data_IF_574255016721
#
_entry.id   IF_574255016721
#
_cell.length_a   1.000
_cell.length_b   1.000
_cell.length_c   1.000
_cell.angle_alpha   90.00
_cell.angle_beta   90.00
_cell.angle_gamma   90.00
#
_symmetry.space_group_name_H-M   'P 1'
#
loop_
_entity.id
_entity.type
_entity.pdbx_description
1 polymer ?
#
# COMPACT_ATOMS: atom_id res chain seq x y z
N UNK A 1 72.08 70.95 15.67
CA UNK A 1 70.57 70.29 15.39
C UNK A 1 69.76 69.41 16.34
N UNK A 2 69.25 70.21 17.37
CA UNK A 2 68.34 69.16 18.12
C UNK A 2 67.05 68.19 17.28
N UNK A 3 67.06 67.26 17.38
CA UNK A 3 66.61 66.33 16.91
C UNK A 3 64.71 66.46 17.51
N UNK A 4 64.24 67.26 17.63
CA UNK A 4 63.03 67.34 18.46
C UNK A 4 61.71 66.29 18.07
N UNK A 5 62.20 65.81 16.65
CA UNK A 5 61.49 64.66 16.38
C UNK A 5 61.73 63.04 16.57
N UNK A 6 62.79 63.08 17.06
CA UNK A 6 63.36 61.31 17.91
C UNK A 6 62.75 60.70 18.42
N UNK A 7 62.29 59.77 18.15
CA UNK A 7 61.50 58.74 18.97
C UNK A 7 61.92 57.64 19.74
N UNK A 8 62.50 58.41 21.16
CA UNK A 8 63.30 57.09 21.69
C UNK A 8 62.62 55.22 21.34
N UNK A 9 63.76 54.59 21.33
CA UNK A 9 63.80 53.36 21.23
C UNK A 9 62.64 52.30 22.35
N UNK A 10 62.60 52.56 23.59
CA UNK A 10 61.75 52.45 24.21
C UNK A 10 60.17 52.78 23.90
N UNK A 11 60.01 53.94 23.63
CA UNK A 11 58.63 54.28 22.92
C UNK A 11 58.13 53.49 21.73
N UNK A 12 59.11 52.45 20.55
CA UNK A 12 58.98 51.79 19.56
C UNK A 12 58.34 50.76 20.01
N UNK A 13 58.20 49.83 21.00
CA UNK A 13 58.16 48.76 21.34
C UNK A 13 56.97 48.70 22.75
N UNK A 14 55.89 48.59 22.20
CA UNK A 14 55.04 48.12 23.35
C UNK A 14 55.19 46.87 23.99
N UNK A 15 55.26 46.56 25.22
CA UNK A 15 55.10 45.99 26.06
C UNK A 15 54.44 45.12 27.24
N UNK A 16 53.85 44.06 27.41
CA UNK A 16 53.31 43.39 27.91
C UNK A 16 54.25 43.25 28.88
N UNK A 17 53.07 43.93 30.35
CA UNK A 17 54.12 43.67 31.78
C UNK A 17 53.36 41.96 32.24
N UNK A 18 54.02 40.69 32.29
CA UNK A 18 53.61 39.41 32.59
C UNK A 18 53.00 39.33 34.13
N UNK A 19 53.73 40.73 34.98
CA UNK A 19 53.12 40.14 36.27
C UNK A 19 51.46 40.74 36.47
N UNK A 20 50.60 41.49 35.35
CA UNK A 20 49.20 41.34 35.05
C UNK A 20 48.52 40.42 35.34
N UNK A 21 48.96 38.96 34.90
CA UNK A 21 48.46 37.93 35.00
C UNK A 21 48.27 36.87 36.17
N UNK A 22 47.53 36.13 36.42
CA UNK A 22 47.29 35.42 37.24
C UNK A 22 47.30 33.86 37.40
N UNK A 23 48.29 33.99 35.84
CA UNK A 23 48.06 32.27 35.65
C UNK A 23 49.50 32.06 35.06
N UNK A 24 50.01 30.44 35.08
CA UNK A 24 51.40 30.18 34.73
C UNK A 24 51.66 29.61 33.44
N UNK A 25 50.66 29.42 33.19
CA UNK A 25 50.53 28.54 31.56
C UNK A 25 49.30 29.48 30.97
N UNK A 26 49.08 29.38 29.46
CA UNK A 26 47.73 29.44 29.02
C UNK A 26 46.66 28.17 28.81
N UNK A 27 47.58 26.92 29.80
CA UNK A 27 46.36 25.68 29.00
C UNK A 27 45.89 26.35 30.82
N UNK A 28 46.18 26.53 32.12
CA UNK A 28 45.64 27.20 33.31
C UNK A 28 43.95 28.26 32.49
N UNK A 29 43.97 28.76 31.71
CA UNK A 29 42.90 29.89 30.83
C UNK A 29 41.70 28.69 30.77
N UNK A 30 40.74 28.75 31.23
CA UNK A 30 39.17 28.19 31.32
C UNK A 30 38.73 29.61 29.26
N UNK A 31 38.68 28.85 28.55
CA UNK A 31 38.02 29.29 27.44
C UNK A 31 36.74 29.91 27.41
N UNK A 32 36.57 31.17 27.74
CA UNK A 32 35.37 31.90 27.85
C UNK A 32 35.46 32.66 26.30
N UNK A 33 35.18 31.84 25.40
CA UNK A 33 34.80 32.44 24.12
C UNK A 33 33.62 33.06 23.88
N UNK A 34 33.18 34.25 23.77
CA UNK A 34 32.14 34.74 23.47
C UNK A 34 32.14 35.71 22.05
N UNK A 35 33.15 35.65 21.63
CA UNK A 35 33.32 36.14 20.04
C UNK A 35 33.83 37.31 20.65
N UNK A 36 35.15 37.69 20.99
CA UNK A 36 36.10 38.61 21.28
C UNK A 36 35.92 40.08 20.13
N UNK A 37 35.69 41.02 20.55
CA UNK A 37 35.74 42.26 20.21
C UNK A 37 34.87 42.17 18.25
N UNK A 38 33.38 41.26 18.91
CA UNK A 38 32.43 41.07 17.79
C UNK A 38 31.25 41.05 18.42
N UNK A 39 31.29 41.67 19.21
CA UNK A 39 29.45 42.53 19.89
C UNK A 39 28.56 42.45 19.03
N UNK A 40 28.62 43.41 18.07
CA UNK A 40 27.79 43.97 16.96
C UNK A 40 27.28 42.17 16.45
N UNK A 41 28.28 41.57 15.56
CA UNK A 41 28.06 40.32 14.95
C UNK A 41 27.64 39.30 15.35
N UNK A 42 27.67 39.19 16.76
CA UNK A 42 27.10 38.58 17.98
C UNK A 42 25.63 39.00 17.65
N UNK A 43 25.14 39.87 18.82
CA UNK A 43 24.07 40.90 18.59
C UNK A 43 22.72 40.79 17.50
N UNK A 44 23.55 40.51 16.23
CA UNK A 44 22.85 40.11 14.80
C UNK A 44 22.49 38.96 15.12
N UNK A 45 23.55 37.86 15.23
CA UNK A 45 23.06 36.59 14.83
C UNK A 45 22.20 36.04 15.69
N UNK A 46 22.56 36.72 17.32
CA UNK A 46 21.42 36.37 18.69
C UNK A 46 20.12 36.74 18.18
N UNK A 47 20.05 37.80 17.41
CA UNK A 47 18.48 38.39 16.82
C UNK A 47 18.12 37.63 15.83
N UNK A 48 18.77 37.54 15.07
CA UNK A 48 18.38 37.03 13.65
C UNK A 48 17.65 35.25 13.60
N UNK A 49 18.41 34.91 14.67
CA UNK A 49 18.33 33.07 15.42
C UNK A 49 16.99 33.05 16.08
N UNK A 50 16.60 34.59 17.08
CA UNK A 50 15.61 34.32 17.62
C UNK A 50 14.26 35.01 17.13
N UNK A 51 14.50 35.18 15.45
CA UNK A 51 13.30 35.62 14.55
C UNK A 51 12.32 34.06 14.71
N UNK A 52 11.14 34.00 15.11
CA UNK A 52 10.57 32.35 14.47
C UNK A 52 9.70 32.79 13.11
N UNK A 53 10.17 32.79 12.15
CA UNK A 53 9.35 33.37 10.80
C UNK A 53 9.97 32.56 9.38
N UNK A 54 8.84 32.10 9.01
CA UNK A 54 8.66 31.23 7.93
C UNK A 54 9.72 32.16 6.16
N UNK A 55 10.82 32.12 6.10
CA UNK A 55 11.56 32.52 5.36
C UNK A 55 12.57 33.82 5.55
N UNK A 56 13.22 33.91 6.76
CA UNK A 56 13.79 34.60 7.29
C UNK A 56 15.21 33.89 7.66
N UNK A 57 16.11 33.78 6.58
CA UNK A 57 17.03 32.90 6.77
C UNK A 57 18.48 34.26 7.39
N UNK A 58 19.62 33.70 7.96
CA UNK A 58 20.61 34.46 8.08
C UNK A 58 21.39 33.64 7.71
N UNK A 59 22.46 34.86 7.02
CA UNK A 59 23.91 34.89 6.51
C UNK A 59 24.84 35.91 7.31
N UNK A 60 26.04 34.74 7.46
CA UNK A 60 27.12 35.08 8.06
C UNK A 60 28.32 35.47 7.19
N UNK A 61 28.92 36.63 7.18
CA UNK A 61 30.19 36.87 6.78
C UNK A 61 31.27 37.61 7.68
N UNK A 62 32.34 37.10 7.16
CA UNK A 62 33.57 38.09 7.98
C UNK A 62 34.93 37.22 7.45
N UNK A 63 35.91 38.13 7.87
CA UNK A 63 37.15 37.34 7.94
C UNK A 63 37.32 35.83 8.01
N UNK A 64 38.69 35.02 7.63
CA UNK A 64 38.64 33.71 7.63
C UNK A 64 39.54 33.67 9.23
N UNK A 65 39.36 32.72 10.29
CA UNK A 65 39.75 32.52 11.46
C UNK A 65 38.92 33.48 12.48
N UNK A 66 38.09 34.68 12.25
CA UNK A 66 36.92 34.89 12.70
C UNK A 66 36.02 34.23 13.98
N UNK A 67 36.34 32.57 13.55
CA UNK A 67 35.39 31.48 14.79
C UNK A 67 33.94 32.04 14.56
N UNK A 68 33.62 32.19 13.42
CA UNK A 68 32.03 32.38 12.86
C UNK A 68 31.59 30.70 13.58
N UNK A 69 31.89 29.79 12.23
CA UNK A 69 31.00 28.64 12.45
C UNK A 69 30.97 28.43 13.80
N UNK A 70 31.92 28.32 14.57
CA UNK A 70 32.28 27.58 16.39
C UNK A 70 31.27 28.07 16.94
N UNK A 71 31.51 29.75 16.48
CA UNK A 71 30.51 30.38 17.83
C UNK A 71 29.02 30.39 17.31
N UNK A 72 28.55 30.13 15.79
CA UNK A 72 27.06 29.66 15.42
C UNK A 72 26.86 28.63 16.05
N UNK A 73 27.81 27.70 15.63
CA UNK A 73 27.42 26.21 16.62
C UNK A 73 27.37 26.24 17.70
N UNK A 74 28.27 26.33 18.66
CA UNK A 74 27.97 26.71 20.10
C UNK A 74 26.68 27.42 20.38
N UNK A 75 26.08 28.59 20.20
CA UNK A 75 25.22 29.28 20.38
C UNK A 75 23.99 28.20 19.59
N UNK A 76 23.75 27.63 18.66
CA UNK A 76 22.81 26.67 18.14
C UNK A 76 22.66 25.79 18.89
N UNK A 77 23.73 25.28 19.43
CA UNK A 77 24.01 23.86 20.36
C UNK A 77 22.79 24.36 22.16
N UNK A 78 23.35 25.83 22.45
CA UNK A 78 22.75 26.73 23.49
C UNK A 78 21.00 26.54 23.42
N UNK A 79 21.02 26.94 22.48
CA UNK A 79 19.40 27.50 22.44
C UNK A 79 18.75 25.92 22.10
N UNK A 80 19.32 25.28 21.15
CA UNK A 80 18.73 24.14 20.73
C UNK A 80 17.98 23.41 22.02
N UNK A 81 18.55 22.65 23.21
CA UNK A 81 18.24 22.18 23.97
C UNK A 81 16.91 23.10 25.00
N UNK A 82 16.77 24.39 24.85
CA UNK A 82 15.24 25.03 25.18
C UNK A 82 14.32 25.03 24.27
N UNK A 83 14.56 24.37 23.09
CA UNK A 83 13.45 24.21 21.80
C UNK A 83 12.70 23.32 22.13
N UNK A 84 11.24 22.98 21.07
CA UNK A 84 10.81 21.80 21.62
C UNK A 84 11.47 20.87 20.22
N UNK A 85 11.41 19.61 20.92
CA UNK A 85 11.75 17.99 19.68
C UNK A 85 10.99 18.62 18.66
N UNK A 86 11.85 18.36 17.16
CA UNK A 86 11.44 18.70 16.14
C UNK A 86 10.96 17.60 15.65
N UNK A 87 9.20 17.10 14.82
CA UNK A 87 9.01 15.97 14.56
C UNK A 87 9.73 15.36 13.91
N UNK A 88 9.55 13.97 13.47
CA UNK A 88 10.06 12.76 12.58
C UNK A 88 9.71 13.36 11.31
N UNK A 89 9.78 13.34 9.93
CA UNK A 89 9.83 13.37 8.60
C UNK A 89 10.16 12.20 8.11
N UNK A 90 8.88 11.43 7.20
CA UNK A 90 8.73 10.13 6.79
C UNK A 90 8.32 10.15 5.04
N UNK A 91 8.84 9.45 4.70
CA UNK A 91 8.29 9.57 3.35
C UNK A 91 7.42 8.36 2.82
N UNK A 92 6.57 8.13 2.46
CA UNK A 92 5.46 7.00 2.32
C UNK A 92 5.46 7.08 0.73
N UNK A 93 5.04 5.83 0.21
CA UNK A 93 4.43 5.53 -1.29
C UNK A 93 3.44 6.22 -1.71
N UNK A 94 3.24 6.95 -2.97
CA UNK A 94 1.94 7.72 -3.51
C UNK A 94 1.53 6.99 -4.53
N UNK A 95 0.21 6.43 -3.78
CA UNK A 95 -0.68 5.03 -4.66
C UNK A 95 -0.88 6.30 -5.80
N UNK A 96 -1.25 6.89 -6.03
CA UNK A 96 -1.93 8.12 -7.33
C UNK A 96 -0.83 8.65 -7.83
N UNK A 97 0.41 8.83 -7.18
CA UNK A 97 1.20 9.51 -8.98
C UNK A 97 2.86 8.51 -7.80
N UNK A 98 3.45 7.49 -8.68
CA UNK A 98 4.82 6.55 -7.82
C UNK A 98 5.60 7.25 -7.91
N UNK A 99 5.93 8.60 -8.42
CA UNK A 99 7.27 9.61 -8.59
C UNK A 99 7.30 10.62 -8.15
N UNK A 100 6.11 10.80 -7.07
CA UNK A 100 5.38 12.11 -6.15
C UNK A 100 5.69 11.35 -4.69
N UNK A 101 6.78 10.88 -3.62
CA UNK A 101 6.49 10.27 -2.28
C UNK A 101 5.96 11.31 -1.43
N UNK A 102 5.09 10.80 -0.54
CA UNK A 102 4.15 11.45 0.13
C UNK A 102 4.91 12.30 1.21
N UNK A 103 5.47 13.18 1.90
CA UNK A 103 5.83 13.28 2.98
C UNK A 103 4.80 14.12 3.95
N UNK A 104 5.50 12.85 5.38
CA UNK A 104 4.26 12.66 6.39
C UNK A 104 5.31 13.53 7.80
N UNK A 105 4.57 14.59 8.46
CA UNK A 105 5.62 15.01 9.57
C UNK A 105 4.27 14.29 10.77
N UNK A 106 5.07 13.88 11.48
CA UNK A 106 4.66 12.59 12.88
C UNK A 106 5.62 13.51 13.65
N UNK A 107 4.99 12.93 15.08
CA UNK A 107 5.71 13.36 16.81
C UNK A 107 7.20 13.13 16.77
N UNK A 108 7.80 13.30 17.62
CA UNK A 108 9.04 12.47 18.04
C UNK A 108 9.07 11.09 18.04
N UNK A 109 9.87 10.49 17.63
CA UNK A 109 9.78 9.14 17.51
C UNK A 109 9.09 7.56 17.15
N UNK A 110 7.86 8.88 16.76
CA UNK A 110 6.71 7.94 15.80
C UNK A 110 7.08 7.36 14.77
N UNK A 111 8.48 8.16 13.90
CA UNK A 111 8.80 7.56 12.65
C UNK A 111 9.10 5.74 12.56
N UNK A 112 10.03 5.69 13.92
CA UNK A 112 10.18 4.59 14.15
C UNK A 112 9.39 3.56 14.17
N UNK A 113 8.53 3.61 14.79
CA UNK A 113 7.48 3.10 15.11
C UNK A 113 6.61 2.80 14.33
N UNK A 114 6.46 3.86 13.64
CA UNK A 114 5.46 3.41 12.36
C UNK A 114 6.41 2.34 11.26
N UNK A 115 7.66 2.61 10.88
CA UNK A 115 8.46 1.73 10.27
C UNK A 115 8.15 0.49 10.67
N UNK A 116 8.62 -0.17 12.19
CA UNK A 116 8.41 -1.43 12.89
C UNK A 116 7.21 -1.57 12.10
N UNK A 117 5.88 -1.13 13.01
CA UNK A 117 4.52 -1.45 12.94
C UNK A 117 4.42 -2.10 11.00
N UNK A 118 4.97 -1.10 9.90
CA UNK A 118 4.57 -1.47 8.70
C UNK A 118 5.54 -2.91 8.19
N UNK A 119 6.33 -3.12 9.00
CA UNK A 119 7.20 -4.17 8.71
C UNK A 119 6.75 -5.44 9.12
N UNK A 120 6.07 -5.28 10.46
CA UNK A 120 5.08 -6.38 10.95
C UNK A 120 3.73 -6.92 10.31
N UNK A 121 3.51 -5.55 9.91
CA UNK A 121 2.21 -5.94 8.90
C UNK A 121 2.23 -6.62 7.49
N UNK A 122 3.38 -6.04 6.74
CA UNK A 122 3.74 -6.97 5.60
C UNK A 122 4.06 -8.35 5.96
N UNK A 123 4.67 -8.29 7.36
CA UNK A 123 4.89 -10.25 7.22
C UNK A 123 3.49 -10.57 7.79
N UNK A 124 3.19 -10.16 8.87
CA UNK A 124 1.67 -10.60 8.94
C UNK A 124 0.60 -11.27 8.19
N UNK A 125 0.57 -9.54 7.16
CA UNK A 125 -0.55 -9.94 6.03
C UNK A 125 -0.66 -11.27 5.20
N UNK A 126 0.89 -11.30 4.33
CA UNK A 126 1.07 -12.29 3.47
C UNK A 126 0.87 -13.49 4.41
N UNK A 127 0.90 -14.22 5.41
CA UNK A 127 0.96 -15.16 6.42
C UNK A 127 -0.81 -15.54 6.34
N UNK A 128 -1.29 -14.37 6.90
CA UNK A 128 -3.02 -14.15 7.50
C UNK A 128 -3.92 -14.84 6.50
N UNK A 129 -3.48 -13.77 5.17
CA UNK A 129 -3.81 -14.09 3.85
C UNK A 129 -4.25 -15.33 3.31
N UNK A 130 -2.85 -15.74 3.15
CA UNK A 130 -2.70 -16.94 2.88
C UNK A 130 -3.21 -18.59 3.27
N UNK A 131 -3.68 -18.27 4.65
CA UNK A 131 -4.13 -19.30 6.06
C UNK A 131 -5.92 -19.20 5.63
N UNK A 132 -6.00 -17.95 6.29
CA UNK A 132 -7.46 -17.51 5.54
C UNK A 132 -7.98 -18.05 3.85
N UNK A 133 -7.41 -18.11 3.08
CA UNK A 133 -7.95 -18.62 2.02
C UNK A 133 -7.71 -19.97 1.73
N UNK A 134 -6.68 -20.68 2.77
CA UNK A 134 -6.30 -22.67 2.81
C UNK A 134 -7.28 -22.88 4.12
N UNK A 135 -7.94 -22.06 4.55
CA UNK A 135 -9.23 -22.70 5.32
C UNK A 135 -10.41 -23.83 4.86
N UNK A 136 -10.71 -24.84 5.88
CA UNK A 136 -11.63 -25.14 5.83
C UNK A 136 -13.44 -24.49 5.97
N UNK A 137 -13.02 -23.93 6.55
CA UNK A 137 -14.44 -22.98 6.12
C UNK A 137 -14.40 -22.17 4.87
N UNK A 138 -13.62 -21.51 4.32
CA UNK A 138 -14.00 -21.04 2.83
C UNK A 138 -14.13 -21.91 1.72
N UNK A 139 -13.62 -23.40 1.78
CA UNK A 139 -14.13 -24.46 1.13
C UNK A 139 -15.30 -24.97 1.29
N UNK A 140 -16.17 -24.82 2.64
CA UNK A 140 -17.50 -24.90 3.00
C UNK A 140 -18.32 -23.99 2.73
N UNK A 141 -18.26 -23.03 2.87
CA UNK A 141 -18.88 -21.61 2.03
C UNK A 141 -18.92 -21.65 0.60
N UNK A 142 -17.63 -21.40 -0.41
CA UNK A 142 -17.78 -22.28 -1.70
C UNK A 142 -18.08 -23.24 -2.42
N UNK A 143 -18.49 -24.38 -1.22
CA UNK A 143 -19.60 -25.74 -1.66
C UNK A 143 -20.97 -25.05 -1.65
N UNK A 144 -20.97 -24.41 -0.38
CA UNK A 144 -22.48 -24.39 -0.13
C UNK A 144 -23.10 -23.26 -1.25
N UNK A 145 -22.53 -22.33 -1.68
CA UNK A 145 -22.60 -21.10 -2.93
C UNK A 145 -22.73 -21.90 -4.29
N UNK A 146 -21.55 -23.13 -4.61
CA UNK A 146 -21.82 -24.07 -5.75
C UNK A 146 -23.09 -24.63 -5.81
N UNK A 147 -23.36 -25.13 -4.52
CA UNK A 147 -24.69 -26.21 -4.52
C UNK A 147 -25.73 -25.36 -4.78
N UNK A 148 -26.00 -24.01 -3.85
CA UNK A 148 -27.12 -22.98 -4.25
C UNK A 148 -26.82 -23.11 -5.84
N UNK A 149 -26.40 -22.74 -6.37
CA UNK A 149 -26.61 -22.59 -8.09
C UNK A 149 -26.63 -23.70 -8.77
N UNK A 150 -25.93 -25.10 -8.15
CA UNK A 150 -26.35 -26.43 -9.14
C UNK A 150 -27.47 -26.69 -9.01
N UNK A 151 -28.94 -26.46 -7.43
CA UNK A 151 -29.91 -26.45 -7.32
C UNK A 151 -30.68 -25.52 -8.22
N UNK A 152 -30.31 -24.66 -8.59
CA UNK A 152 -30.86 -23.76 -8.96
C UNK A 152 -30.90 -24.25 -10.62
N UNK A 153 -29.79 -24.74 -11.16
CA UNK A 153 -29.52 -25.21 -12.68
C UNK A 153 -30.67 -26.25 -12.87
N UNK A 154 -30.50 -27.21 -12.02
CA UNK A 154 -31.23 -28.24 -11.14
C UNK A 154 -32.82 -27.98 -11.92
N UNK A 155 -33.32 -27.26 -11.30
CA UNK A 155 -34.47 -26.44 -11.56
C UNK A 155 -34.94 -25.97 -13.62
N UNK A 156 -34.02 -25.36 -13.56
CA UNK A 156 -34.21 -24.88 -14.58
C UNK A 156 -33.96 -26.25 -16.07
N UNK A 157 -33.35 -27.43 -15.63
CA UNK A 157 -32.93 -28.07 -16.69
C UNK A 157 -34.75 -29.24 -16.63
N UNK A 158 -35.06 -29.77 -15.49
CA UNK A 158 -36.21 -29.68 -14.71
C UNK A 158 -37.64 -29.42 -15.30
N UNK A 159 -37.52 -28.21 -15.32
CA UNK A 159 -38.81 -27.31 -16.41
C UNK A 159 -38.82 -27.56 -17.71
N UNK A 160 -37.58 -27.20 -18.22
CA UNK A 160 -37.23 -27.59 -19.98
C UNK A 160 -37.36 -29.23 -19.83
N UNK A 161 -37.41 -29.73 -19.09
CA UNK A 161 -37.95 -31.37 -19.47
C UNK A 161 -39.38 -31.66 -19.49
N UNK A 162 -40.06 -30.83 -18.43
CA UNK A 162 -41.59 -30.90 -18.26
C UNK A 162 -42.48 -30.36 -19.60
N UNK A 163 -41.92 -28.71 -19.84
CA UNK A 163 -42.12 -28.13 -21.09
C UNK A 163 -41.90 -29.12 -22.47
N UNK A 164 -40.95 -29.79 -22.63
CA UNK A 164 -40.21 -30.53 -24.22
C UNK A 164 -41.28 -31.78 -24.15
N UNK A 165 -41.17 -32.24 -22.81
CA UNK A 165 -42.58 -33.30 -22.65
C UNK A 165 -43.68 -33.54 -23.11
N UNK A 166 -44.42 -32.39 -23.49
CA UNK A 166 -45.76 -32.11 -23.59
C UNK A 166 -45.47 -31.62 -25.39
N UNK A 167 -44.10 -31.97 -26.16
CA UNK A 167 -43.90 -31.65 -27.41
C UNK A 167 -43.36 -33.01 -28.01
N UNK A 168 -43.10 -34.47 -26.96
CA UNK A 168 -42.64 -35.70 -27.51
C UNK A 168 -41.40 -35.82 -27.28
N UNK A 169 -40.61 -34.75 -26.16
CA UNK A 169 -39.29 -35.30 -26.42
C UNK A 169 -38.94 -35.16 -24.88
N UNK A 170 -37.54 -36.21 -24.66
CA UNK A 170 -37.12 -35.63 -23.26
C UNK A 170 -35.61 -34.98 -23.52
N UNK A 171 -35.59 -34.43 -22.51
CA UNK A 171 -34.35 -33.82 -22.73
C UNK A 171 -33.27 -33.73 -21.67
N UNK A 172 -31.66 -34.15 -21.86
CA UNK A 172 -30.84 -34.78 -20.40
C UNK A 172 -29.65 -33.22 -21.21
N UNK A 173 -29.22 -33.04 -20.01
CA UNK A 173 -27.69 -32.49 -19.90
C UNK A 173 -26.80 -33.83 -19.84
N UNK A 174 -25.51 -33.51 -20.03
CA UNK A 174 -24.40 -33.85 -20.29
C UNK A 174 -23.04 -33.10 -20.40
N UNK A 175 -21.84 -33.33 -20.50
CA UNK A 175 -20.83 -32.71 -19.98
C UNK A 175 -20.15 -31.70 -21.91
N UNK A 176 -20.90 -32.99 -22.71
CA UNK A 176 -21.31 -31.60 -23.89
C UNK A 176 -22.01 -31.11 -24.35
N UNK A 177 -22.73 -31.06 -23.61
CA UNK A 177 -24.22 -29.76 -23.58
C UNK A 177 -25.58 -30.46 -23.33
N UNK A 178 -26.59 -29.99 -23.69
CA UNK A 178 -27.92 -30.46 -23.77
C UNK A 178 -28.38 -31.22 -24.82
N UNK A 179 -29.34 -32.59 -24.39
CA UNK A 179 -29.43 -33.19 -25.54
C UNK A 179 -30.78 -33.01 -25.77
N UNK A 180 -31.62 -33.51 -26.54
CA UNK A 180 -32.95 -33.54 -26.90
C UNK A 180 -32.98 -34.97 -27.62
N UNK A 181 -34.22 -35.96 -27.00
CA UNK A 181 -34.50 -37.25 -27.56
C UNK A 181 -36.17 -37.43 -27.98
N UNK A 182 -36.39 -37.51 -28.99
CA UNK A 182 -37.60 -38.18 -28.71
C UNK A 182 -38.53 -38.92 -28.23
N UNK A 183 -40.03 -38.92 -27.97
CA UNK A 183 -40.25 -40.26 -27.64
C UNK A 183 -41.83 -40.44 -28.14
N UNK A 184 -41.75 -41.88 -28.58
CA UNK A 184 -42.52 -42.86 -29.46
C UNK A 184 -42.93 -43.49 -29.16
N UNK A 185 -44.33 -43.50 -28.22
CA UNK A 185 -45.33 -44.67 -27.39
C UNK A 185 -44.64 -45.08 -25.87
N UNK A 186 -44.31 -43.67 -25.62
CA UNK A 186 -43.87 -43.66 -24.15
C UNK A 186 -42.65 -44.08 -24.34
N UNK A 187 -41.67 -44.69 -25.07
CA UNK A 187 -40.10 -44.80 -25.26
C UNK A 187 -39.55 -43.85 -26.18
N UNK A 188 -38.30 -43.50 -25.21
CA UNK A 188 -37.66 -42.87 -25.52
C UNK A 188 -36.36 -43.45 -27.29
N UNK A 189 -36.51 -43.01 -28.16
CA UNK A 189 -36.05 -43.74 -29.33
C UNK A 189 -35.01 -43.01 -30.11
N UNK A 190 -33.97 -44.00 -30.44
CA UNK A 190 -32.69 -43.50 -31.36
C UNK A 190 -33.29 -43.02 -32.63
N UNK A 191 -31.76 -42.61 -32.74
CA UNK A 191 -32.18 -42.15 -34.52
C UNK A 191 -32.52 -42.59 -35.73
N UNK A 192 -31.49 -44.16 -35.37
CA UNK A 192 -32.03 -45.04 -36.20
C UNK A 192 -33.52 -45.70 -36.25
N UNK A 193 -33.86 -45.54 -34.98
CA UNK A 193 -35.66 -45.71 -35.02
C UNK A 193 -36.40 -44.78 -35.34
N UNK A 194 -36.14 -43.26 -35.26
CA UNK A 194 -36.81 -41.99 -35.67
C UNK A 194 -37.09 -42.23 -37.57
N UNK A 195 -35.84 -42.76 -37.69
CA UNK A 195 -35.40 -42.88 -39.12
C UNK A 195 -36.77 -43.86 -39.78
N UNK A 196 -37.06 -44.75 -38.98
CA UNK A 196 -38.23 -45.74 -39.32
C UNK A 196 -39.44 -45.50 -39.46
N UNK A 197 -39.90 -44.08 -38.95
CA UNK A 197 -41.00 -43.99 -39.06
C UNK A 197 -42.00 -42.94 -40.53
N UNK A 198 -42.97 -43.17 -40.38
CA UNK A 198 -43.89 -42.50 -41.61
C UNK A 198 -43.43 -41.19 -42.00
N UNK A 199 -43.51 -40.48 -43.11
CA UNK A 199 -43.35 -39.12 -43.21
C UNK A 199 -44.09 -38.05 -42.67
N UNK A 200 -45.14 -38.12 -42.45
CA UNK A 200 -46.15 -37.93 -41.73
C UNK A 200 -45.94 -37.58 -40.15
N UNK A 201 -45.50 -38.34 -39.56
CA UNK A 201 -44.96 -38.46 -37.98
C UNK A 201 -43.71 -38.19 -38.19
N UNK A 202 -42.53 -37.78 -38.85
CA UNK A 202 -40.95 -37.48 -38.80
C UNK A 202 -41.77 -35.60 -38.93
N UNK A 203 -42.42 -35.41 -39.64
CA UNK A 203 -42.56 -33.67 -39.79
C UNK A 203 -43.35 -33.26 -39.12
N UNK A 204 -44.03 -34.08 -37.70
CA UNK A 204 -45.16 -33.12 -36.66
C UNK A 204 -43.88 -33.23 -35.74
N UNK A 205 -43.21 -33.81 -35.46
CA UNK A 205 -41.47 -34.20 -35.02
C UNK A 205 -40.76 -32.73 -35.22
N UNK A 206 -40.59 -33.20 -36.35
CA UNK A 206 -39.83 -31.76 -36.89
C UNK A 206 -40.01 -30.31 -36.57
N UNK A 207 -41.51 -30.23 -37.06
CA UNK A 207 -42.02 -28.82 -36.72
C UNK A 207 -42.08 -28.35 -34.69
N UNK A 208 -42.18 -29.92 -34.14
CA UNK A 208 -42.57 -29.76 -32.88
C UNK A 208 -41.09 -29.50 -32.16
N UNK A 209 -39.74 -29.97 -32.67
CA UNK A 209 -38.54 -29.82 -32.77
C UNK A 209 -38.06 -28.23 -32.81
N UNK A 210 -38.38 -27.48 -33.48
CA UNK A 210 -38.18 -25.96 -33.56
C UNK A 210 -38.81 -25.27 -32.09
N UNK A 211 -39.82 -25.47 -31.64
CA UNK A 211 -40.26 -25.40 -30.72
C UNK A 211 -39.08 -25.69 -29.25
N UNK A 212 -38.89 -26.71 -29.05
CA UNK A 212 -38.17 -27.21 -27.91
C UNK A 212 -36.42 -26.57 -28.20
N UNK A 213 -36.15 -26.43 -29.32
CA UNK A 213 -34.83 -25.94 -29.67
C UNK A 213 -34.73 -24.58 -29.13
N UNK A 214 -35.81 -23.84 -29.38
CA UNK A 214 -35.81 -22.31 -28.80
C UNK A 214 -35.98 -22.32 -27.24
N UNK A 215 -37.01 -23.35 -26.61
CA UNK A 215 -36.95 -23.40 -25.20
C UNK A 215 -35.50 -23.77 -24.67
N UNK A 216 -34.54 -24.45 -25.33
CA UNK A 216 -33.28 -25.22 -25.14
C UNK A 216 -32.24 -24.30 -25.13
N UNK A 217 -32.53 -23.20 -26.07
CA UNK A 217 -31.62 -22.03 -26.54
C UNK A 217 -31.77 -21.32 -24.92
N UNK A 218 -32.73 -20.88 -24.84
CA UNK A 218 -33.54 -19.51 -23.29
C UNK A 218 -33.11 -20.77 -22.34
N UNK A 219 -33.17 -21.92 -22.14
CA UNK A 219 -32.49 -22.01 -20.85
C UNK A 219 -31.26 -22.10 -20.88
N UNK A 220 -30.54 -22.35 -22.05
CA UNK A 220 -28.63 -22.29 -21.62
C UNK A 220 -28.67 -21.01 -21.30
N UNK A 221 -28.82 -19.80 -22.16
CA UNK A 221 -29.34 -18.21 -21.52
C UNK A 221 -29.12 -18.30 -20.36
N UNK A 222 -30.13 -18.77 -19.69
CA UNK A 222 -30.35 -18.42 -18.04
C UNK A 222 -29.21 -19.62 -17.46
N UNK A 223 -28.53 -20.50 -17.88
CA UNK A 223 -27.48 -21.10 -17.06
C UNK A 223 -26.46 -20.60 -16.98
N UNK A 224 -26.18 -19.88 -18.25
CA UNK A 224 -24.79 -19.40 -18.40
C UNK A 224 -24.83 -18.07 -17.54
N UNK A 225 -26.01 -17.10 -17.37
CA UNK A 225 -26.10 -16.28 -17.07
C UNK A 225 -26.13 -16.32 -14.84
N UNK A 226 -26.57 -17.52 -14.80
CA UNK A 226 -25.98 -18.26 -13.50
C UNK A 226 -25.51 -18.65 -13.32
N UNK A 227 -23.92 -19.25 -14.01
CA UNK A 227 -22.81 -19.40 -13.95
C UNK A 227 -21.98 -18.18 -13.55
N UNK A 228 -22.68 -17.16 -14.55
CA UNK A 228 -22.10 -15.75 -13.91
C UNK A 228 -22.29 -15.43 -13.05
N UNK A 229 -23.05 -15.34 -12.34
CA UNK A 229 -23.86 -15.27 -10.96
C UNK A 229 -23.01 -15.46 -9.59
N UNK A 230 -23.14 -17.40 -10.22
CA UNK A 230 -22.29 -17.87 -8.99
C UNK A 230 -20.42 -17.96 -9.01
N UNK A 231 -19.64 -17.24 -10.01
CA UNK A 231 -18.33 -16.76 -10.36
C UNK A 231 -18.52 -15.21 -9.53
N UNK A 232 -19.32 -14.60 -9.71
CA UNK A 232 -19.33 -13.38 -8.99
C UNK A 232 -19.80 -13.21 -7.78
N UNK A 233 -20.06 -13.88 -7.04
CA UNK A 233 -20.96 -14.17 -5.92
C UNK A 233 -19.47 -14.95 -5.09
N UNK A 234 -18.74 -15.94 -5.68
CA UNK A 234 -17.52 -16.35 -5.21
C UNK A 234 -16.16 -15.25 -5.02
N UNK A 235 -16.17 -14.50 -6.28
CA UNK A 235 -15.54 -13.70 -6.07
C UNK A 235 -15.70 -12.28 -4.73
N UNK A 236 -16.82 -11.98 -4.84
CA UNK A 236 -17.38 -11.17 -3.78
C UNK A 236 -17.30 -11.70 -2.51
N UNK A 237 -17.35 -12.55 -2.38
CA UNK A 237 -17.20 -12.84 -0.74
C UNK A 237 -15.49 -13.24 -0.93
N UNK A 238 -14.60 -13.87 -1.52
CA UNK A 238 -13.19 -13.69 -1.71
C UNK A 238 -12.85 -11.90 -1.05
N UNK A 239 -13.37 -11.40 -1.92
CA UNK A 239 -12.62 -10.38 -1.63
C UNK A 239 -13.20 -9.49 -0.41
N UNK A 240 -14.48 -9.69 -0.01
CA UNK A 240 -15.23 -9.44 1.01
C UNK A 240 -14.07 -9.96 2.31
N UNK A 241 -14.02 -11.12 2.55
CA UNK A 241 -13.05 -12.04 3.17
C UNK A 241 -11.24 -11.25 3.00
N UNK A 242 -10.77 -11.11 2.05
CA UNK A 242 -9.83 -10.44 2.34
C UNK A 242 -9.80 -9.35 2.86
N UNK A 243 -10.74 -8.41 2.34
CA UNK A 243 -11.21 -7.04 3.23
C UNK A 243 -11.02 -6.96 4.59
N UNK A 244 -11.98 -7.78 5.11
CA UNK A 244 -12.10 -7.96 6.78
C UNK A 244 -10.59 -8.29 6.88
N UNK A 245 -10.01 -9.28 6.84
CA UNK A 245 -8.46 -9.75 7.42
C UNK A 245 -7.20 -8.29 6.93
N UNK A 246 -7.49 -7.91 6.04
CA UNK A 246 -6.65 -6.38 5.81
C UNK A 246 -7.30 -5.54 6.71
N UNK A 247 -8.12 -5.41 6.84
CA UNK A 247 -9.50 -4.10 7.75
C UNK A 247 -8.53 -4.31 9.18
N UNK A 248 -8.44 -5.96 9.70
CA UNK A 248 -7.93 -5.83 11.29
C UNK A 248 -6.62 -5.32 11.32
N UNK A 249 -5.57 -5.45 10.73
CA UNK A 249 -4.06 -5.41 10.19
C UNK A 249 -4.06 -4.08 9.79
N UNK A 250 -4.46 -3.38 9.39
CA UNK A 250 -4.77 -1.81 8.93
C UNK A 250 -4.75 -1.06 10.39
N UNK A 251 -6.32 -1.78 10.72
CA UNK A 251 -6.43 -1.28 12.16
C UNK A 251 -5.49 -1.42 13.43
N UNK A 252 -5.00 -2.01 13.33
CA UNK A 252 -3.80 -2.08 14.79
C UNK A 252 -2.44 -0.79 13.90
N UNK A 253 -2.20 -1.12 13.06
CA UNK A 253 -1.41 0.28 12.52
C UNK A 253 -2.15 1.73 13.02
N UNK A 254 -3.23 1.54 12.09
CA UNK A 254 -4.35 3.22 12.85
C UNK A 254 -4.17 3.25 14.12
N UNK A 255 -4.15 2.46 14.88
CA UNK A 255 -4.53 2.84 16.52
C UNK A 255 -3.41 3.38 17.05
N UNK A 256 -1.95 3.32 16.55
CA UNK A 256 -0.93 3.54 17.14
C UNK A 256 -0.81 5.23 16.47
N UNK A 257 -1.74 5.58 15.38
CA UNK A 257 -1.52 7.15 14.72
C UNK A 257 -2.44 7.53 14.46
N UNK A 258 -3.77 7.62 15.83
CA UNK A 258 -4.80 7.94 15.24
C UNK A 258 -5.05 9.70 14.37
N UNK A 259 -4.59 10.09 14.59
CA UNK A 259 -4.79 11.76 14.31
C UNK A 259 -3.84 12.17 12.98
N UNK A 260 -3.25 11.28 12.26
CA UNK A 260 -2.51 11.42 11.10
C UNK A 260 -3.37 11.23 10.17
N UNK A 261 -4.46 12.18 9.51
CA UNK A 261 -4.88 12.27 8.41
C UNK A 261 -3.99 11.75 7.11
N UNK A 262 -2.52 11.69 6.10
CA UNK A 262 -1.86 11.86 5.90
C UNK A 262 -1.22 10.26 6.11
N UNK A 263 -1.59 9.15 7.27
CA UNK A 263 -1.19 8.44 7.10
C UNK A 263 -2.09 7.55 7.19
N UNK A 264 -3.16 8.10 7.64
CA UNK A 264 -4.87 7.07 6.95
C UNK A 264 -5.34 7.44 5.32
N UNK A 265 -4.74 8.22 4.82
CA UNK A 265 -4.93 8.03 3.42
C UNK A 265 -3.69 7.04 2.52
N UNK A 266 -2.44 7.24 3.02
CA UNK A 266 -1.50 5.83 2.78
C UNK A 266 -1.96 4.66 2.89
N UNK A 267 -2.57 4.48 4.31
CA UNK A 267 -2.96 2.96 4.72
C UNK A 267 -4.29 2.37 4.03
N UNK A 268 -5.00 3.49 3.68
CA UNK A 268 -6.00 3.09 2.82
C UNK A 268 -6.01 3.23 1.31
N UNK A 269 -4.47 3.82 0.91
CA UNK A 269 -4.00 2.89 -0.54
C UNK A 269 -3.01 1.81 -0.49
N UNK A 270 -2.77 1.29 0.74
CA UNK A 270 -1.98 -0.35 0.90
C UNK A 270 -3.77 -0.90 0.74
N UNK A 271 -4.19 -0.71 1.56
CA UNK A 271 -5.47 -1.86 1.30
C UNK A 271 -5.82 -1.40 0.16
N UNK A 272 -6.35 -0.85 -0.54
CA UNK A 272 -6.83 -0.97 -2.29
C UNK A 272 -6.08 -1.44 -2.85
N UNK A 273 -4.08 -1.45 -3.09
CA UNK A 273 -3.66 -1.99 -3.50
C UNK A 273 -3.65 -3.26 -3.34
N UNK A 274 -3.44 -3.93 -1.71
CA UNK A 274 -3.72 -5.83 -1.64
C UNK A 274 -4.59 -6.14 -2.30
N UNK A 275 -6.05 -5.57 -1.92
CA UNK A 275 -7.20 -5.93 -2.56
C UNK A 275 -7.09 -6.26 -3.87
N UNK A 276 -6.47 -5.04 -4.73
CA UNK A 276 -6.21 -5.40 -6.49
C UNK A 276 -5.25 -6.25 -6.78
N UNK A 277 -4.37 -6.76 -5.68
CA UNK A 277 -3.42 -7.73 -5.91
C UNK A 277 -3.64 -9.18 -4.94
N UNK A 278 -4.54 -9.55 -4.68
CA UNK A 278 -4.86 -10.18 -3.43
C UNK A 278 -4.01 -11.70 -4.16
N UNK A 279 -4.22 -11.70 -5.64
CA UNK A 279 -4.11 -13.01 -6.19
C UNK A 279 -2.37 -13.51 -5.80
N UNK A 280 -1.70 -12.35 -6.25
CA UNK A 280 -0.17 -12.43 -5.87
C UNK A 280 -0.13 -12.91 -4.30
N UNK A 281 -0.79 -12.96 -2.83
CA UNK A 281 -0.95 -13.09 -2.05
C UNK A 281 -1.28 -14.64 -1.82
N UNK A 282 -1.90 -15.05 -2.13
CA UNK A 282 -2.72 -16.61 -2.92
C UNK A 282 -1.52 -17.69 -3.58
N UNK A 283 -0.99 -17.23 -4.55
CA UNK A 283 -0.35 -18.18 -5.17
C UNK A 283 1.10 -18.14 -5.28
N UNK A 284 2.21 -17.36 -4.38
CA UNK A 284 3.39 -16.97 -4.01
C UNK A 284 3.87 -18.12 -3.26
N UNK A 285 3.99 -19.34 -3.99
CA UNK A 285 4.08 -20.97 -3.34
C UNK A 285 5.09 -21.45 -4.84
N UNK A 286 4.62 -20.73 -6.01
CA UNK A 286 5.69 -21.60 -6.91
C UNK A 286 7.26 -21.28 -7.40
N UNK A 287 6.87 -19.94 -6.71
CA UNK A 287 7.98 -19.07 -7.53
C UNK A 287 9.27 -19.10 -6.68
N UNK A 288 9.23 -19.46 -5.59
CA UNK A 288 10.17 -19.47 -4.22
C UNK A 288 11.73 -20.46 -4.77
N UNK A 289 12.11 -20.43 -5.59
CA UNK A 289 13.92 -20.48 -5.85
C UNK A 289 14.15 -19.36 -6.67
N UNK A 290 14.94 -18.68 -5.50
CA UNK A 290 15.79 -17.62 -6.48
C UNK A 290 15.10 -16.03 -6.45
N UNK A 291 15.12 -15.58 -5.03
CA UNK A 291 15.26 -14.48 -4.62
C UNK A 291 16.98 -13.99 -3.98
N UNK A 292 17.91 -14.24 -5.26
CA UNK A 292 19.09 -13.54 -4.45
C UNK A 292 19.07 -12.42 -4.22
N UNK A 293 19.33 -11.46 -3.27
CA UNK A 293 19.07 -10.00 -3.15
C UNK A 293 19.69 -8.86 -4.03
N UNK A 294 18.57 -8.51 -4.83
CA UNK A 294 19.19 -7.93 -5.94
C UNK A 294 18.04 -6.07 -5.66
N UNK A 295 18.59 -5.54 -4.46
CA UNK A 295 18.25 -3.75 -4.09
C UNK A 295 20.33 -3.72 -4.67
N UNK A 296 20.28 -3.99 -5.52
CA UNK A 296 21.22 -3.11 -6.42
C UNK A 296 20.68 -1.53 -6.89
N UNK A 297 21.75 -0.46 -6.36
CA UNK A 297 21.64 0.46 -6.80
C UNK A 297 21.59 0.68 -8.23
N UNK A 298 21.17 1.24 -9.25
CA UNK A 298 21.08 1.36 -10.54
C UNK A 298 21.47 2.93 -10.18
N UNK A 299 22.85 3.21 -10.97
CA UNK A 299 23.51 4.67 -11.16
C UNK A 299 23.63 4.80 -12.80
N UNK A 300 22.56 5.76 -13.01
CA UNK A 300 22.26 6.74 -13.73
C UNK A 300 21.61 7.95 -13.76
#
# INVERSE_FOLDING_TARGET
MRNNFEIPYRNLKYTCDPSIFKFTTTADVKSNYKGLGQQRGIASLEFGLSVDTKGYNVYLEGPTGSGKTTYTKEYLDKISRTKKVPPDWVYVYNFDDPNEPVAISLTAGEGIKFKDSMEKFVKDIRHDIRNTFKSDELEKEKSIITREFEERKEKFLNDLNKKSAKYGFQVKSSETGIYMMPIVDGKVIKEDEFEKLDAEIKKEYEDKSEIVQQEIIEVIGKIRALDAEAENRINDWRTNIALLTISGHIYYVKSNLKRNKKVSTFLDGVKKDILKNISKFIDDDKNKEKDDGFFGLNPW
#
